data_IF_750233597319
#
_entry.id   IF_750233597319
#
_cell.length_a   1.000
_cell.length_b   1.000
_cell.length_c   1.000
_cell.angle_alpha   90.00
_cell.angle_beta   90.00
_cell.angle_gamma   90.00
#
_symmetry.space_group_name_H-M   'P 1'
#
loop_
_entity.id
_entity.type
_entity.pdbx_description
1 polymer ?
#
# COMPACT_ATOMS: atom_id res chain seq x y z
N UNK A 1 -14.59 1.97 -0.29
CA UNK A 1 -13.34 1.13 -0.60
C UNK A 1 -12.42 0.82 1.04
N UNK A 2 -11.51 -0.26 0.68
CA UNK A 2 -11.39 -0.88 1.93
C UNK A 2 -9.59 -0.73 1.37
N UNK A 3 -8.66 -0.28 2.73
CA UNK A 3 -7.27 0.19 2.33
C UNK A 3 -6.31 -0.70 3.17
N UNK A 4 -5.48 -0.99 3.22
CA UNK A 4 -4.78 -2.04 4.18
C UNK A 4 -3.32 -1.28 4.56
N UNK A 5 -2.95 -1.06 5.53
CA UNK A 5 -2.14 -0.49 6.18
C UNK A 5 -0.84 -1.13 6.77
N UNK A 6 0.40 -0.91 6.25
CA UNK A 6 1.39 -1.97 6.49
C UNK A 6 2.44 -1.27 6.92
N UNK A 7 3.26 -1.22 8.00
CA UNK A 7 4.35 -0.56 8.69
C UNK A 7 4.18 -0.85 10.11
N UNK A 8 5.05 -1.44 10.66
CA UNK A 8 5.54 -1.95 12.04
C UNK A 8 6.04 -0.71 13.11
N UNK A 9 5.70 -0.09 12.66
CA UNK A 9 5.13 1.78 13.61
C UNK A 9 4.08 2.09 14.04
N UNK A 10 3.64 2.10 15.20
CA UNK A 10 2.29 2.07 15.70
C UNK A 10 2.02 3.66 15.17
N UNK A 11 2.76 4.45 15.57
CA UNK A 11 2.42 6.00 15.22
C UNK A 11 2.04 6.27 13.36
N UNK A 12 3.01 5.65 12.66
CA UNK A 12 2.79 5.70 11.37
C UNK A 12 1.56 5.06 10.72
N UNK A 13 1.29 3.72 11.59
CA UNK A 13 0.00 3.22 11.11
C UNK A 13 -1.39 4.12 11.31
N UNK A 14 -1.24 4.79 12.62
CA UNK A 14 -2.47 5.93 13.42
C UNK A 14 -2.66 7.11 12.79
N UNK A 15 -1.24 7.38 11.88
CA UNK A 15 -1.43 8.66 11.50
C UNK A 15 -2.28 8.37 9.91
N UNK A 16 -1.51 7.39 9.59
CA UNK A 16 -1.94 7.08 8.04
C UNK A 16 -3.44 6.48 7.96
N UNK A 17 -4.32 6.14 8.96
CA UNK A 17 -5.38 5.28 9.18
C UNK A 17 -6.53 6.89 9.49
N UNK A 18 -6.03 7.86 10.05
CA UNK A 18 -6.42 9.10 10.93
C UNK A 18 -6.63 10.11 9.27
N UNK A 19 -5.68 10.20 8.52
CA UNK A 19 -5.81 10.74 7.25
C UNK A 19 -6.69 9.84 6.24
N UNK A 20 -7.13 8.64 6.11
CA UNK A 20 -7.75 7.73 5.17
C UNK A 20 -8.95 7.34 5.47
N UNK A 21 -9.42 7.43 7.04
CA UNK A 21 -10.58 7.04 7.71
C UNK A 21 -11.68 7.57 6.76
N UNK A 22 -11.90 9.08 6.35
CA UNK A 22 -13.13 9.89 5.83
C UNK A 22 -12.90 9.15 4.21
N UNK A 23 -12.51 8.23 3.59
CA UNK A 23 -12.44 7.56 2.14
C UNK A 23 -12.53 6.09 2.01
N UNK A 24 -12.08 5.36 3.47
CA UNK A 24 -11.59 3.94 3.36
C UNK A 24 -11.71 3.44 4.56
N UNK A 25 -12.50 2.07 4.66
CA UNK A 25 -12.51 1.67 5.62
C UNK A 25 -10.91 0.62 5.98
N UNK A 26 -10.33 1.23 7.08
CA UNK A 26 -8.54 0.50 7.25
C UNK A 26 -8.38 -0.93 8.17
N UNK A 27 -7.94 -1.68 7.32
CA UNK A 27 -7.31 -2.38 8.45
C UNK A 27 -5.38 -2.23 8.64
N UNK A 28 -4.92 -2.68 9.38
CA UNK A 28 -3.54 -2.74 9.79
C UNK A 28 -2.66 -3.89 9.38
N UNK A 29 -1.85 -3.96 9.29
CA UNK A 29 -1.02 -5.62 9.24
C UNK A 29 0.40 -4.66 9.98
N UNK A 30 1.26 -5.44 10.85
CA UNK A 30 2.65 -4.73 11.08
C UNK A 30 4.08 -5.50 10.52
N UNK A 31 3.50 -6.02 9.59
CA UNK A 31 4.52 -6.94 8.63
C UNK A 31 4.17 -6.96 7.73
N UNK A 32 5.12 -7.83 7.12
CA UNK A 32 4.95 -8.25 5.19
C UNK A 32 3.82 -9.60 5.30
N UNK A 33 4.59 -10.57 6.41
CA UNK A 33 3.88 -11.60 6.32
C UNK A 33 2.16 -11.03 6.91
N UNK A 34 2.01 -10.47 7.82
CA UNK A 34 0.23 -10.53 8.08
C UNK A 34 0.04 -9.49 6.93
N UNK A 35 0.66 -8.80 6.00
CA UNK A 35 0.11 -8.09 4.80
C UNK A 35 -0.47 -9.06 4.00
N UNK A 36 0.52 -10.26 3.59
CA UNK A 36 0.32 -11.30 2.70
C UNK A 36 -1.02 -11.63 2.97
N UNK A 37 -1.34 -12.13 4.64
CA UNK A 37 -2.29 -13.18 4.73
C UNK A 37 -3.69 -12.23 4.88
N UNK A 38 -3.89 -10.72 4.97
CA UNK A 38 -4.86 -10.11 4.93
C UNK A 38 -5.04 -9.65 3.63
N UNK A 39 -4.33 -9.50 2.81
CA UNK A 39 -4.69 -9.57 1.37
C UNK A 39 -5.36 -10.80 0.74
N UNK A 40 -5.07 -11.98 0.80
CA UNK A 40 -5.04 -13.16 0.00
C UNK A 40 -7.11 -13.25 0.88
N UNK A 41 -6.94 -12.94 2.28
CA UNK A 41 -8.20 -13.37 2.88
C UNK A 41 -9.55 -12.19 2.53
N UNK A 42 -9.20 -11.26 2.37
CA UNK A 42 -9.83 -10.02 1.14
C UNK A 42 -10.35 -10.57 0.32
N UNK A 43 -9.60 -10.88 -0.51
CA UNK A 43 -9.57 -11.38 -1.86
C UNK A 43 -10.53 -12.84 -2.42
N UNK A 44 -10.59 -13.57 -1.21
CA UNK A 44 -11.33 -14.99 -0.93
C UNK A 44 -12.79 -14.81 -0.25
N UNK A 45 -12.75 -13.51 0.38
CA UNK A 45 -14.29 -13.11 1.24
C UNK A 45 -14.96 -11.99 0.76
N UNK A 46 -14.37 -11.87 -0.98
CA UNK A 46 -14.90 -11.24 -1.93
C UNK A 46 -14.97 -9.67 -1.82
N UNK A 47 -14.51 -9.33 -0.74
CA UNK A 47 -14.05 -7.82 -0.30
C UNK A 47 -12.56 -7.33 -0.32
N UNK A 48 -11.90 -7.11 -1.35
CA UNK A 48 -10.73 -6.47 -1.70
C UNK A 48 -10.10 -5.86 -1.34
N UNK A 49 -9.01 -5.65 -0.65
CA UNK A 49 -8.21 -4.01 -0.73
C UNK A 49 -7.84 -3.21 -1.85
N UNK A 50 -8.42 -1.95 -1.81
CA UNK A 50 -8.11 -1.31 -3.45
C UNK A 50 -7.08 -0.76 -3.17
N UNK A 51 -6.76 -0.28 -2.07
CA UNK A 51 -5.03 0.75 -1.67
C UNK A 51 -4.61 0.03 -0.66
N UNK A 52 -2.89 -0.08 -0.62
CA UNK A 52 -2.26 -0.51 0.23
C UNK A 52 -1.27 0.40 0.40
N UNK A 53 -1.02 0.87 1.85
CA UNK A 53 0.15 1.85 1.80
C UNK A 53 1.31 0.61 2.68
N UNK A 54 2.35 0.38 2.08
CA UNK A 54 3.73 -0.46 2.64
C UNK A 54 4.52 0.06 2.80
N UNK A 55 5.41 0.21 4.15
CA UNK A 55 6.69 0.52 4.71
C UNK A 55 7.48 -0.21 3.65
N UNK A 56 9.33 0.30 3.50
CA UNK A 56 9.57 -0.28 2.03
C UNK A 56 10.40 -1.16 3.51
N UNK A 57 10.56 -1.02 4.62
CA UNK A 57 11.39 -1.61 5.69
C UNK A 57 10.91 -2.26 6.41
N UNK A 58 10.44 -3.33 6.31
CA UNK A 58 9.64 -4.14 7.54
C UNK A 58 10.36 -5.22 8.17
N UNK A 59 10.56 -5.85 9.47
CA UNK A 59 10.90 -6.97 10.11
C UNK A 59 10.02 -8.11 9.39
N UNK A 60 10.77 -9.34 9.27
CA UNK A 60 10.28 -10.80 8.85
C UNK A 60 10.49 -11.02 7.31
N UNK A 61 9.17 -10.36 6.29
CA UNK A 61 9.31 -9.89 4.87
C UNK A 61 9.30 -8.59 5.04
N UNK A 62 10.02 -8.24 3.71
CA UNK A 62 10.47 -6.86 3.30
C UNK A 62 9.17 -6.68 2.34
N UNK A 63 9.20 -5.05 1.68
CA UNK A 63 8.53 -4.59 1.34
C UNK A 63 8.76 -5.29 -0.32
N UNK A 64 9.91 -5.20 -0.92
CA UNK A 64 9.69 -5.69 -1.95
C UNK A 64 9.18 -7.26 -2.25
N UNK A 65 9.94 -7.87 -1.30
CA UNK A 65 9.06 -9.19 -1.20
C UNK A 65 7.26 -9.70 -1.10
N UNK A 66 7.03 -8.48 -0.18
CA UNK A 66 5.95 -8.58 0.10
C UNK A 66 4.97 -7.90 -0.81
N UNK A 67 5.54 -7.27 -2.17
CA UNK A 67 4.89 -6.43 -3.27
C UNK A 67 4.51 -7.78 -4.07
N UNK A 68 5.60 -8.62 -4.27
CA UNK A 68 5.73 -9.32 -5.27
C UNK A 68 4.89 -10.13 -4.46
N UNK A 69 4.49 -10.98 -3.55
CA UNK A 69 3.81 -11.92 -2.95
C UNK A 69 2.21 -11.75 -3.32
N UNK A 70 1.97 -9.91 -3.48
CA UNK A 70 0.62 -9.22 -3.11
C UNK A 70 0.06 -9.30 -5.17
N UNK A 71 1.00 -9.31 -5.25
CA UNK A 71 0.63 -9.06 -7.28
C UNK A 71 1.11 -10.89 -7.83
N UNK A 72 1.39 -11.39 -7.23
CA UNK A 72 1.46 -13.10 -7.42
C UNK A 72 -0.42 -13.53 -7.17
N UNK A 73 -0.79 -12.78 -5.52
CA UNK A 73 -2.10 -13.29 -5.45
C UNK A 73 -2.96 -13.05 -6.48
N UNK A 74 -3.35 -11.68 -6.36
CA UNK A 74 -4.09 -11.03 -7.61
C UNK A 74 -3.90 -11.83 -8.81
N UNK A 75 -2.68 -12.16 -9.26
CA UNK A 75 -2.98 -12.88 -10.51
C UNK A 75 -3.89 -14.40 -10.37
N UNK A 76 -3.22 -15.21 -9.08
CA UNK A 76 -3.98 -16.51 -9.09
C UNK A 76 -5.04 -15.84 -8.93
N UNK A 77 -5.92 -14.79 -8.07
CA UNK A 77 -7.04 -15.03 -7.91
C UNK A 77 -8.01 -14.48 -9.73
N UNK A 78 -7.57 -14.19 -10.74
CA UNK A 78 -7.30 -13.70 -12.48
C UNK A 78 -8.10 -11.98 -11.60
N UNK A 79 -7.32 -11.54 -11.27
CA UNK A 79 -7.49 -10.03 -11.12
C UNK A 79 -7.17 -9.05 -12.45
N UNK A 80 -7.22 -8.13 -13.27
CA UNK A 80 -7.26 -7.99 -14.20
C UNK A 80 -5.89 -6.77 -13.98
N UNK A 81 -5.77 -5.93 -14.57
CA UNK A 81 -4.85 -4.93 -14.41
C UNK A 81 -5.63 -3.68 -13.95
N UNK A 82 -6.56 -3.40 -14.58
CA UNK A 82 -7.34 -2.40 -14.23
C UNK A 82 -8.44 -2.59 -13.07
N UNK A 83 -8.18 -3.93 -12.74
CA UNK A 83 -8.69 -3.73 -11.18
C UNK A 83 -7.85 -4.16 -9.77
N UNK A 84 -6.60 -4.14 -10.04
CA UNK A 84 -5.28 -4.60 -9.29
C UNK A 84 -5.57 -3.14 -8.68
N UNK A 85 -5.00 -3.57 -6.89
CA UNK A 85 -5.30 -2.95 -5.95
C UNK A 85 -4.46 -1.90 -6.35
N UNK A 86 -4.32 -0.14 -5.90
CA UNK A 86 -2.80 0.74 -5.92
C UNK A 86 -2.00 0.66 -4.87
N UNK A 87 -1.07 -0.16 -5.04
CA UNK A 87 0.06 -0.31 -4.02
C UNK A 87 0.77 1.09 -3.89
N UNK A 88 1.00 2.36 -2.57
CA UNK A 88 2.13 2.94 -2.38
C UNK A 88 3.00 2.64 -1.37
N UNK A 89 4.24 3.09 -1.87
CA UNK A 89 5.31 2.89 -0.88
C UNK A 89 6.07 3.34 -0.30
N UNK A 90 6.07 3.70 1.31
CA UNK A 90 6.55 4.74 1.92
C UNK A 90 7.88 4.16 2.14
N UNK A 91 9.33 5.23 1.58
CA UNK A 91 10.55 4.93 2.00
C UNK A 91 11.22 6.66 2.50
N UNK A 92 12.78 5.88 3.05
CA UNK A 92 13.02 6.84 3.82
C UNK A 92 13.86 7.63 2.63
N UNK A 93 14.20 8.64 2.63
CA UNK A 93 15.39 9.38 1.74
C UNK A 93 16.59 8.56 1.23
N UNK A 94 17.41 7.89 1.92
CA UNK A 94 18.46 7.41 1.58
C UNK A 94 18.40 5.48 0.73
N UNK A 95 16.71 5.83 0.36
CA UNK A 95 16.42 4.70 -0.10
C UNK A 95 16.78 5.27 -1.63
N UNK A 96 17.38 4.50 -2.58
CA UNK A 96 17.80 4.76 -3.61
C UNK A 96 16.95 4.78 -4.94
N UNK A 97 17.45 5.58 -5.98
CA UNK A 97 16.79 5.30 -7.20
C UNK A 97 16.39 4.38 -8.18
N UNK A 98 18.03 3.51 -7.82
CA UNK A 98 17.69 1.71 -8.05
C UNK A 98 16.95 0.78 -7.25
N UNK A 99 16.70 1.00 -6.20
CA UNK A 99 15.38 0.94 -5.16
C UNK A 99 14.00 0.97 -5.73
N UNK A 100 13.94 2.08 -6.13
CA UNK A 100 12.81 2.76 -6.43
C UNK A 100 12.10 1.87 -7.67
N UNK A 101 13.16 1.68 -8.67
CA UNK A 101 12.92 0.99 -10.00
C UNK A 101 13.24 -0.28 -9.50
N UNK A 102 13.60 -1.17 -8.97
CA UNK A 102 13.23 -2.61 -8.66
C UNK A 102 11.69 -2.60 -8.05
N UNK A 103 11.00 -1.38 -7.50
CA UNK A 103 9.90 -1.62 -6.54
C UNK A 103 8.95 -1.56 -7.71
N UNK A 104 8.91 -0.13 -8.77
CA UNK A 104 8.06 -0.16 -10.39
C UNK A 104 8.19 -1.59 -10.38
N UNK A 105 9.22 -1.97 -11.29
CA UNK A 105 8.97 -3.26 -11.72
C UNK A 105 8.44 -4.60 -11.18
N UNK A 106 8.78 -4.48 -9.98
CA UNK A 106 7.83 -5.04 -8.91
C UNK A 106 6.68 -5.19 -8.55
N UNK A 107 5.90 -3.99 -9.55
CA UNK A 107 4.43 -3.38 -9.48
C UNK A 107 4.06 -2.64 -8.17
N UNK A 108 4.89 -1.98 -7.51
CA UNK A 108 4.34 -0.48 -6.68
C UNK A 108 3.66 0.40 -7.97
N UNK A 109 2.79 1.35 -7.25
CA UNK A 109 2.09 2.06 -8.24
C UNK A 109 2.85 3.57 -7.94
N UNK A 110 2.70 3.65 -6.82
CA UNK A 110 3.53 4.93 -6.17
C UNK A 110 4.43 5.08 -5.35
N UNK A 111 5.06 6.14 -5.16
CA UNK A 111 6.24 6.07 -3.69
C UNK A 111 6.14 7.34 -3.26
N UNK A 112 5.85 7.31 -1.43
CA UNK A 112 5.96 8.55 -0.94
C UNK A 112 6.97 8.64 -0.18
N UNK A 113 7.62 10.23 -0.33
CA UNK A 113 8.74 10.08 0.92
C UNK A 113 8.81 10.21 2.63
N UNK A 114 9.42 9.32 3.07
CA UNK A 114 9.01 9.25 4.50
C UNK A 114 10.40 10.87 5.61
N UNK A 115 9.38 11.90 6.25
CA UNK A 115 7.99 11.78 6.85
C UNK A 115 7.17 11.58 5.82
N UNK A 116 5.91 11.26 5.85
CA UNK A 116 4.70 11.71 5.18
C UNK A 116 3.63 12.52 5.80
N UNK A 117 3.14 13.69 4.84
CA UNK A 117 2.08 14.50 6.19
C UNK A 117 0.93 14.28 5.21
N UNK A 118 -0.06 14.91 6.12
CA UNK A 118 -1.76 15.08 5.16
C UNK A 118 -1.67 15.30 3.27
N UNK A 119 -1.04 16.58 3.43
CA UNK A 119 -1.35 17.35 2.02
C UNK A 119 -0.77 16.10 0.78
N UNK A 120 0.57 15.31 1.32
CA UNK A 120 0.91 14.78 0.34
C UNK A 120 0.44 13.30 0.10
N UNK A 121 -0.43 12.72 0.91
CA UNK A 121 -0.94 11.68 0.74
C UNK A 121 -2.11 11.94 0.20
N UNK A 122 -2.96 12.89 0.35
CA UNK A 122 -3.55 13.77 -0.25
C UNK A 122 -3.77 13.54 -1.71
N UNK A 123 -2.98 14.81 -1.95
CA UNK A 123 -2.33 15.05 -3.20
C UNK A 123 -2.29 13.92 -4.29
N UNK A 124 -0.99 12.81 -3.49
CA UNK A 124 -1.08 11.67 -4.09
C UNK A 124 -2.69 10.64 -4.60
N UNK A 125 -3.11 10.45 -3.66
CA UNK A 125 -4.40 9.75 -3.65
C UNK A 125 -5.25 10.52 -4.91
N UNK A 126 -5.49 11.49 -4.69
CA UNK A 126 -6.38 12.51 -6.04
C UNK A 126 -5.45 12.24 -7.28
N UNK A 127 -4.17 12.28 -7.65
CA UNK A 127 -3.43 11.72 -8.72
C UNK A 127 -3.56 10.30 -9.36
N UNK A 128 -3.94 9.49 -8.37
CA UNK A 128 -4.18 8.16 -8.55
C UNK A 128 -5.27 8.10 -8.78
N UNK A 129 -6.54 8.94 -8.64
CA UNK A 129 -7.93 8.93 -9.34
C UNK A 129 -8.49 7.55 -7.79
N UNK A 130 -8.05 7.18 -6.53
CA UNK A 130 -8.23 6.93 -5.84
C UNK A 130 -9.34 8.03 -5.09
N UNK A 131 -9.22 9.26 -4.57
CA UNK A 131 -9.88 9.59 -4.14
C UNK A 131 -10.35 11.05 -5.24
N UNK A 132 -11.54 11.90 -5.11
CA UNK A 132 -11.79 12.94 -6.39
C UNK A 132 -11.13 14.01 -5.77
N UNK A 133 -11.06 14.63 -6.29
CA UNK A 133 -9.86 16.05 -6.48
C UNK A 133 -11.18 17.28 -6.24
N UNK A 134 -10.42 18.16 -4.99
CA UNK A 134 -11.47 19.08 -4.27
C UNK A 134 -11.67 20.18 -5.67
N UNK A 135 -13.39 20.33 -5.76
CA UNK A 135 -13.23 21.30 -6.76
C UNK A 135 -13.18 22.70 -6.01
#
# INVERSE_FOLDING_TARGET
MRALIVDDDFYSRSFLEYILHPYAACDAAVNGEDAIMAFKKALEGGSPYGLVFMDLLMPVIDGPRALNEIREIEKDFGVTDDACCKIIITSVLEDGEDTHNAMYLGGATSFLQKPVDEKSILAELERLGVIAADA
#
